data_IF_346117392678
#
_entry.id   IF_346117392678
#
_cell.length_a   1.000
_cell.length_b   1.000
_cell.length_c   1.000
_cell.angle_alpha   90.00
_cell.angle_beta   90.00
_cell.angle_gamma   90.00
#
_symmetry.space_group_name_H-M   'P 1'
#
loop_
_entity.id
_entity.type
_entity.pdbx_description
1 polymer ?
#
# COMPACT_ATOMS: atom_id res chain seq x y z
N UNK A 1 -52.54 7.02 -29.21
CA UNK A 1 -51.08 7.20 -29.03
C UNK A 1 -50.66 5.63 -29.27
N UNK A 2 -49.74 6.33 -30.67
CA UNK A 2 -49.00 4.90 -31.51
C UNK A 2 -47.94 4.28 -30.51
N UNK A 3 -48.02 2.84 -30.67
CA UNK A 3 -46.79 2.47 -30.18
C UNK A 3 -45.65 2.83 -29.72
N UNK A 4 -45.18 3.59 -31.16
CA UNK A 4 -44.05 4.53 -31.71
C UNK A 4 -43.86 5.41 -30.40
N UNK A 5 -44.78 6.45 -29.90
CA UNK A 5 -44.85 7.31 -29.00
C UNK A 5 -44.54 6.69 -27.52
N UNK A 6 -45.20 5.39 -27.30
CA UNK A 6 -44.75 4.53 -25.60
C UNK A 6 -43.43 4.09 -25.85
N UNK A 7 -42.91 3.82 -26.84
CA UNK A 7 -41.28 3.24 -26.87
C UNK A 7 -40.48 4.84 -26.92
N UNK A 8 -40.85 5.58 -27.84
CA UNK A 8 -39.80 6.71 -27.67
C UNK A 8 -40.23 7.49 -26.03
N UNK A 9 -40.86 7.42 -25.30
CA UNK A 9 -41.21 8.01 -24.00
C UNK A 9 -40.73 7.05 -23.24
N UNK A 10 -40.29 5.50 -22.89
CA UNK A 10 -40.01 4.63 -22.18
C UNK A 10 -38.12 4.39 -22.59
N UNK A 11 -37.98 5.71 -23.75
CA UNK A 11 -36.24 5.33 -23.95
C UNK A 11 -35.69 7.11 -23.71
N UNK A 12 -36.75 8.30 -23.34
CA UNK A 12 -35.95 9.25 -23.15
C UNK A 12 -35.67 8.83 -21.61
N UNK A 13 -34.00 8.92 -21.54
CA UNK A 13 -33.44 8.43 -20.44
C UNK A 13 -34.00 9.90 -19.45
N UNK A 14 -34.38 10.11 -18.46
CA UNK A 14 -34.45 11.01 -17.35
C UNK A 14 -33.81 12.30 -17.50
N UNK A 15 -34.23 13.15 -16.92
CA UNK A 15 -33.19 14.53 -16.87
C UNK A 15 -31.85 14.12 -16.19
N UNK A 16 -32.42 13.63 -14.78
CA UNK A 16 -31.53 13.29 -14.04
C UNK A 16 -30.40 11.92 -14.28
N UNK A 17 -30.60 11.59 -15.01
CA UNK A 17 -30.22 10.36 -15.65
C UNK A 17 -29.17 11.12 -16.68
N UNK A 18 -29.02 11.62 -17.72
CA UNK A 18 -28.59 12.34 -18.32
C UNK A 18 -27.74 13.22 -17.74
N UNK A 19 -27.74 13.95 -16.55
CA UNK A 19 -26.97 14.99 -15.87
C UNK A 19 -26.29 13.88 -14.89
N UNK A 20 -26.44 12.84 -14.66
CA UNK A 20 -25.75 11.91 -13.68
C UNK A 20 -24.53 11.29 -14.84
N UNK A 21 -24.97 10.65 -16.29
CA UNK A 21 -24.44 10.39 -16.93
C UNK A 21 -23.18 11.29 -17.68
N UNK A 22 -23.73 12.78 -17.57
CA UNK A 22 -22.66 14.13 -17.85
C UNK A 22 -21.20 14.03 -17.06
N UNK A 23 -21.94 14.08 -15.28
CA UNK A 23 -21.03 14.07 -14.34
C UNK A 23 -19.97 12.94 -14.18
N UNK A 24 -20.50 11.27 -14.69
CA UNK A 24 -19.53 10.59 -14.39
C UNK A 24 -18.49 10.24 -15.71
N UNK A 25 -19.24 11.16 -16.89
CA UNK A 25 -18.54 11.27 -17.94
C UNK A 25 -16.81 12.07 -17.74
N UNK A 26 -17.19 13.41 -17.36
CA UNK A 26 -16.11 14.47 -16.93
C UNK A 26 -15.45 13.77 -16.11
N UNK A 27 -16.09 13.23 -14.81
CA UNK A 27 -15.24 12.11 -13.97
C UNK A 27 -14.06 11.12 -14.30
N UNK A 28 -14.66 10.50 -15.54
CA UNK A 28 -13.75 10.06 -16.24
C UNK A 28 -12.78 10.63 -16.67
N UNK A 29 -12.38 11.59 -17.64
CA UNK A 29 -12.10 12.49 -18.08
C UNK A 29 -11.01 12.90 -17.27
N UNK A 30 -11.27 13.24 -16.32
CA UNK A 30 -10.02 13.80 -14.83
C UNK A 30 -9.38 12.58 -14.28
N UNK A 31 -9.99 11.53 -14.07
CA UNK A 31 -9.57 10.57 -13.86
C UNK A 31 -8.27 10.15 -15.19
N UNK A 32 -8.66 9.78 -15.85
CA UNK A 32 -7.78 9.82 -17.17
C UNK A 32 -6.65 10.82 -16.71
N UNK A 33 -6.87 11.67 -16.88
CA UNK A 33 -5.75 13.44 -16.86
C UNK A 33 -4.96 12.98 -15.35
N UNK A 34 -5.70 12.93 -14.30
CA UNK A 34 -4.91 12.26 -13.05
C UNK A 34 -3.68 10.90 -13.58
N UNK A 35 -4.32 9.97 -14.21
CA UNK A 35 -3.18 8.53 -14.27
C UNK A 35 -2.25 9.36 -15.11
N UNK A 36 -2.48 10.17 -16.42
CA UNK A 36 -1.53 11.05 -17.13
C UNK A 36 -0.46 11.76 -16.38
N UNK A 37 -1.33 12.76 -15.75
CA UNK A 37 -0.51 13.30 -14.34
C UNK A 37 0.70 12.76 -13.28
N UNK A 38 -0.12 11.54 -12.56
CA UNK A 38 0.76 10.75 -12.00
C UNK A 38 1.82 10.00 -12.70
N UNK A 39 1.54 9.09 -14.01
CA UNK A 39 2.99 8.99 -14.73
C UNK A 39 3.76 9.75 -15.35
N UNK A 40 3.33 11.18 -15.27
CA UNK A 40 4.49 11.90 -15.87
C UNK A 40 5.15 12.43 -14.72
N UNK A 41 4.57 12.47 -13.52
CA UNK A 41 4.99 12.35 -12.24
C UNK A 41 6.26 11.87 -11.82
N UNK A 42 5.98 10.75 -12.11
CA UNK A 42 6.93 9.35 -11.87
C UNK A 42 7.81 9.11 -12.93
N UNK A 43 7.86 9.73 -14.26
CA UNK A 43 9.25 10.27 -15.04
C UNK A 43 9.52 10.98 -14.10
N UNK A 44 9.19 11.99 -14.14
CA UNK A 44 10.15 13.32 -13.52
C UNK A 44 11.07 12.87 -12.48
N UNK A 45 10.44 12.38 -11.40
CA UNK A 45 10.82 11.99 -10.26
C UNK A 45 12.42 10.96 -10.75
N UNK A 46 12.15 9.94 -11.71
CA UNK A 46 12.99 8.68 -12.02
C UNK A 46 14.22 10.13 -12.79
N UNK A 47 13.85 10.93 -13.48
CA UNK A 47 14.82 11.83 -14.22
C UNK A 47 15.56 12.80 -13.13
N UNK A 48 15.02 13.42 -11.73
CA UNK A 48 15.77 13.68 -10.99
C UNK A 48 16.67 13.11 -10.03
N UNK A 49 15.89 11.48 -9.69
CA UNK A 49 16.94 10.66 -9.30
C UNK A 49 17.97 10.25 -10.31
N UNK A 50 18.46 10.26 -11.47
CA UNK A 50 19.01 9.78 -12.09
C UNK A 50 19.80 11.38 -12.17
N UNK A 51 20.02 12.59 -11.80
CA UNK A 51 20.59 13.73 -11.84
C UNK A 51 21.33 13.67 -10.31
N UNK A 52 20.50 13.19 -9.41
CA UNK A 52 21.08 13.35 -7.86
C UNK A 52 22.52 12.02 -8.24
N UNK A 53 22.16 10.82 -8.92
CA UNK A 53 23.13 9.68 -8.85
C UNK A 53 24.29 9.95 -9.52
N UNK A 54 23.81 11.05 -10.56
CA UNK A 54 24.87 11.30 -11.44
C UNK A 54 26.25 12.58 -10.46
N UNK A 55 25.12 13.62 -10.07
CA UNK A 55 25.93 14.44 -8.74
C UNK A 55 26.75 13.76 -7.88
N UNK A 56 26.12 12.28 -7.21
CA UNK A 56 26.71 11.74 -6.79
C UNK A 56 28.14 11.42 -7.21
N UNK A 57 27.89 10.46 -8.31
CA UNK A 57 29.19 9.80 -8.96
C UNK A 57 30.27 10.68 -9.63
N UNK A 58 29.96 12.02 -9.99
CA UNK A 58 30.83 13.03 -10.12
C UNK A 58 31.77 13.44 -8.74
N UNK A 59 31.44 13.62 -7.55
CA UNK A 59 31.67 13.85 -5.93
C UNK A 59 32.50 12.73 -6.23
N UNK A 60 32.05 11.45 -6.30
CA UNK A 60 32.78 10.20 -5.25
C UNK A 60 33.95 10.17 -6.28
N UNK A 61 33.93 10.16 -7.68
CA UNK A 61 34.73 10.08 -8.27
C UNK A 61 35.87 11.29 -8.34
N UNK A 62 35.80 12.61 -7.92
CA UNK A 62 36.58 13.22 -7.92
C UNK A 62 37.45 13.21 -6.58
N UNK A 63 36.61 12.89 -5.57
CA UNK A 63 37.39 12.37 -4.27
C UNK A 63 38.53 11.15 -4.75
N UNK A 64 37.97 10.50 -5.19
CA UNK A 64 38.99 9.19 -5.51
C UNK A 64 40.18 9.91 -6.40
N UNK A 65 40.27 10.35 -7.27
CA UNK A 65 40.91 11.14 -8.23
C UNK A 65 42.39 12.23 -7.29
N UNK A 66 41.38 13.05 -6.95
CA UNK A 66 42.38 13.87 -5.64
C UNK A 66 43.04 13.20 -4.59
N UNK A 67 42.13 12.34 -4.29
CA UNK A 67 43.16 11.58 -3.38
C UNK A 67 44.33 10.68 -3.98
N UNK A 68 44.31 9.90 -4.69
CA UNK A 68 45.20 9.58 -5.75
C UNK A 68 46.45 10.61 -5.61
N UNK A 69 46.28 11.93 -6.39
CA UNK A 69 47.14 12.88 -6.27
C UNK A 69 47.69 13.13 -5.18
N UNK A 70 46.92 14.08 -3.92
CA UNK A 70 47.42 14.29 -3.14
C UNK A 70 48.31 12.99 -2.47
N UNK A 71 48.44 11.70 -2.60
CA UNK A 71 48.85 10.74 -2.37
C UNK A 71 50.36 10.95 -3.47
N UNK A 72 50.63 10.95 -3.93
CA UNK A 72 51.87 11.73 -4.96
C UNK A 72 52.77 12.41 -4.83
N UNK A 73 51.45 13.89 -4.50
CA UNK A 73 52.41 15.09 -3.77
C UNK A 73 52.58 14.87 -2.36
N UNK A 74 52.44 14.11 -1.56
CA UNK A 74 53.06 13.77 -0.08
C UNK A 74 54.42 12.94 -0.38
N UNK A 75 54.17 12.08 -1.20
CA UNK A 75 55.32 11.25 -1.57
C UNK A 75 56.55 11.92 -2.14
N UNK A 76 56.55 13.13 -2.54
CA UNK A 76 57.14 13.57 -3.40
C UNK A 76 57.74 14.88 -2.42
N UNK A 77 56.45 15.20 -1.48
CA UNK A 77 57.28 16.14 -0.03
C UNK A 77 58.26 15.33 0.50
N UNK A 78 57.75 13.97 0.73
CA UNK A 78 59.35 13.28 1.68
C UNK A 78 60.27 13.17 0.77
N UNK A 79 60.35 12.83 -0.90
CA UNK A 79 61.59 12.77 -1.28
C UNK A 79 62.27 14.30 -1.47
N UNK A 80 61.41 15.00 -1.22
CA UNK A 80 62.50 16.54 -1.47
C UNK A 80 62.94 16.81 0.22
N UNK A 81 62.13 16.89 1.34
CA UNK A 81 62.83 16.61 2.79
C UNK A 81 64.41 15.59 2.75
N UNK A 82 64.37 14.66 1.75
CA UNK A 82 65.93 14.05 1.72
C UNK A 82 66.81 14.32 0.64
N UNK A 83 66.04 15.12 -0.48
CA UNK A 83 67.02 15.76 -1.04
C UNK A 83 66.29 16.52 -2.25
N UNK A 84 66.48 17.81 -1.57
CA UNK A 84 65.59 18.93 -2.11
C UNK A 84 66.18 19.40 -3.61
N UNK A 85 65.41 19.51 -4.77
CA UNK A 85 65.66 19.22 -6.20
C UNK A 85 64.37 20.15 -6.67
N UNK A 86 64.78 21.34 -7.92
CA UNK A 86 63.94 21.99 -8.55
C UNK A 86 62.87 21.07 -9.81
N UNK A 87 63.19 19.93 -10.07
CA UNK A 87 62.39 19.02 -10.72
C UNK A 87 61.39 18.58 -9.83
N UNK A 88 61.92 17.77 -8.29
CA UNK A 88 60.83 17.53 -7.86
C UNK A 88 59.59 18.75 -7.17
N UNK A 89 59.72 20.03 -6.86
CA UNK A 89 59.37 21.17 -6.66
C UNK A 89 58.26 21.27 -7.89
N UNK A 90 58.82 20.93 -9.33
CA UNK A 90 58.10 21.79 -10.18
C UNK A 90 57.07 20.39 -10.44
N UNK A 91 57.65 19.18 -10.35
CA UNK A 91 56.27 17.98 -10.38
C UNK A 91 55.27 18.40 -9.37
N UNK A 92 55.73 18.74 -8.01
CA UNK A 92 55.13 18.84 -7.21
C UNK A 92 53.54 20.12 -7.56
N UNK A 93 54.46 21.39 -7.86
CA UNK A 93 53.44 22.39 -8.26
C UNK A 93 52.60 21.83 -9.40
N UNK A 94 53.16 21.18 -10.37
CA UNK A 94 52.01 20.42 -11.61
C UNK A 94 50.91 19.76 -11.29
N UNK A 95 51.40 18.94 -10.01
CA UNK A 95 50.30 17.88 -9.38
C UNK A 95 49.38 18.97 -8.78
N UNK A 96 49.40 19.86 -7.77
CA UNK A 96 48.75 21.06 -7.39
C UNK A 96 47.79 21.26 -8.39
N UNK A 97 48.20 22.07 -9.48
CA UNK A 97 47.64 22.51 -10.69
C UNK A 97 46.63 21.57 -10.93
N UNK A 98 47.27 20.87 -11.41
CA UNK A 98 45.90 19.41 -11.61
C UNK A 98 44.83 19.32 -11.10
N UNK A 99 44.99 19.27 -9.58
CA UNK A 99 43.81 19.05 -8.64
C UNK A 99 43.37 20.73 -8.66
N UNK A 100 43.93 21.45 -8.67
CA UNK A 100 43.29 22.68 -9.13
C UNK A 100 42.33 22.51 -10.52
N UNK A 101 43.02 22.47 -11.24
CA UNK A 101 42.10 22.37 -12.43
C UNK A 101 40.89 21.12 -12.53
N UNK A 102 41.04 20.23 -11.75
CA UNK A 102 40.04 19.02 -11.86
C UNK A 102 39.25 19.65 -10.70
N UNK A 103 39.27 20.00 -9.76
CA UNK A 103 38.44 20.55 -8.77
C UNK A 103 37.52 21.46 -9.62
N UNK A 104 38.04 22.29 -10.31
CA UNK A 104 37.03 23.28 -11.06
C UNK A 104 35.90 23.17 -12.30
N UNK A 105 36.77 21.92 -12.77
CA UNK A 105 35.86 20.97 -13.90
C UNK A 105 34.78 20.03 -13.36
N UNK A 106 34.86 20.01 -12.21
CA UNK A 106 34.41 18.79 -11.36
C UNK A 106 32.72 19.95 -10.82
N UNK A 107 32.94 20.71 -9.90
CA UNK A 107 32.16 21.73 -9.91
C UNK A 107 31.95 22.65 -10.99
N UNK A 108 31.96 22.78 -11.55
CA UNK A 108 31.24 23.60 -12.82
C UNK A 108 30.47 22.22 -13.15
N UNK A 109 30.61 20.87 -13.25
CA UNK A 109 29.83 19.95 -13.58
C UNK A 109 28.42 19.44 -12.83
N UNK A 110 28.79 19.58 -11.42
CA UNK A 110 27.82 19.81 -10.05
C UNK A 110 26.66 20.84 -10.84
N UNK A 111 27.64 22.16 -11.11
CA UNK A 111 26.63 23.10 -10.73
C UNK A 111 25.90 23.01 -11.73
N UNK A 112 25.82 22.44 -12.88
CA UNK A 112 24.77 22.33 -14.28
C UNK A 112 23.97 21.19 -14.12
N UNK A 113 24.80 20.03 -13.49
CA UNK A 113 23.93 19.11 -13.09
C UNK A 113 22.88 19.59 -11.98
N UNK A 114 22.99 20.04 -10.82
CA UNK A 114 22.23 20.97 -10.12
C UNK A 114 20.76 22.43 -10.34
N UNK A 115 21.31 22.92 -11.92
CA UNK A 115 20.42 23.49 -12.82
C UNK A 115 19.65 22.60 -13.14
N UNK A 116 20.02 21.52 -13.65
CA UNK A 116 18.92 20.66 -14.57
C UNK A 116 18.04 19.72 -13.14
N UNK A 117 18.18 19.48 -12.33
CA UNK A 117 17.49 19.11 -11.17
C UNK A 117 16.73 20.19 -10.53
N UNK A 118 17.36 21.32 -9.97
CA UNK A 118 16.43 22.46 -9.97
C UNK A 118 15.23 22.88 -11.53
N UNK A 119 15.45 22.51 -12.74
CA UNK A 119 14.54 22.61 -13.56
C UNK A 119 13.48 21.33 -13.67
N UNK A 120 13.89 20.22 -13.21
CA UNK A 120 13.08 19.09 -13.35
C UNK A 120 12.12 19.39 -12.26
N UNK A 121 12.90 19.66 -10.74
CA UNK A 121 11.56 20.09 -9.63
C UNK A 121 10.65 21.17 -9.84
N UNK A 122 11.42 21.66 -10.79
CA UNK A 122 10.24 23.23 -10.91
C UNK A 122 8.79 22.57 -11.98
N UNK A 123 9.38 22.06 -12.89
CA UNK A 123 7.92 20.91 -13.42
C UNK A 123 7.22 20.16 -12.40
N UNK A 124 7.42 19.64 -11.67
CA UNK A 124 7.13 18.84 -10.87
C UNK A 124 5.96 19.64 -9.79
N UNK A 125 6.27 20.70 -9.00
CA UNK A 125 5.18 21.47 -8.60
C UNK A 125 4.32 21.81 -9.30
N UNK A 126 3.39 22.36 -10.54
CA UNK A 126 2.03 22.62 -11.01
C UNK A 126 1.83 21.15 -11.11
N UNK A 127 1.99 20.11 -11.77
CA UNK A 127 1.64 19.51 -11.49
C UNK A 127 1.05 18.50 -10.17
N UNK A 128 1.90 18.99 -9.45
CA UNK A 128 1.90 17.96 -7.93
C UNK A 128 0.18 18.69 -7.43
N UNK A 129 0.02 20.33 -7.80
CA UNK A 129 -1.01 20.98 -7.48
C UNK A 129 -2.07 20.54 -8.64
N UNK A 130 -2.22 20.33 -9.56
CA UNK A 130 -2.87 19.40 -10.69
C UNK A 130 -3.70 18.35 -10.34
N UNK A 131 -2.65 17.64 -9.58
CA UNK A 131 -3.32 16.74 -8.99
C UNK A 131 -3.85 16.39 -8.03
N UNK A 132 -3.61 17.00 -6.81
CA UNK A 132 -4.35 17.36 -5.99
C UNK A 132 -6.00 17.99 -6.19
N UNK A 133 -6.29 18.93 -7.13
CA UNK A 133 -7.57 19.54 -7.41
C UNK A 133 -8.31 18.19 -8.18
N UNK A 134 -7.69 17.45 -8.97
CA UNK A 134 -8.39 16.08 -9.51
C UNK A 134 -9.20 14.77 -8.44
N UNK A 135 -10.44 14.50 -8.88
CA UNK A 135 -10.62 13.58 -7.91
C UNK A 135 -10.11 12.08 -8.13
N UNK A 136 -10.42 11.14 -7.02
CA UNK A 136 -9.50 9.77 -6.59
C UNK A 136 -11.04 8.73 -7.66
N UNK A 137 -9.99 7.88 -7.74
CA UNK A 137 -11.11 6.96 -8.48
C UNK A 137 -12.59 6.49 -7.55
N UNK A 138 -12.23 6.42 -6.30
CA UNK A 138 -13.74 6.52 -5.46
C UNK A 138 -14.32 7.02 -5.59
N UNK A 139 -14.99 7.97 -6.01
CA UNK A 139 -15.53 9.45 -6.31
C UNK A 139 -16.65 8.93 -7.72
N UNK A 140 -16.48 7.46 -8.22
CA UNK A 140 -17.29 6.94 -9.21
C UNK A 140 -17.71 5.76 -8.71
N UNK A 141 -17.47 5.82 -7.51
CA UNK A 141 -18.49 4.81 -6.94
C UNK A 141 -19.35 4.94 -5.98
N UNK A 142 -19.59 6.47 -5.63
CA UNK A 142 -20.31 7.60 -4.65
C UNK A 142 -21.56 7.43 -5.73
N UNK A 143 -22.74 7.64 -4.29
CA UNK A 143 -23.99 7.67 -4.89
C UNK A 143 -24.97 8.51 -6.00
N UNK A 144 -24.25 9.43 -6.25
CA UNK A 144 -24.67 10.22 -7.38
C UNK A 144 -24.35 10.37 -8.42
N UNK A 145 -23.57 9.45 -8.52
CA UNK A 145 -22.71 9.07 -10.41
C UNK A 145 -22.88 7.70 -10.44
N UNK A 146 -23.13 6.95 -9.68
CA UNK A 146 -22.82 5.51 -9.82
C UNK A 146 -24.42 4.81 -10.67
N UNK A 147 -24.20 3.98 -10.91
CA UNK A 147 -25.47 2.94 -11.66
C UNK A 147 -26.85 2.69 -10.64
N UNK A 148 -27.50 2.72 -10.57
CA UNK A 148 -28.42 2.52 -9.16
C UNK A 148 -28.74 0.96 -9.18
N UNK A 149 -28.38 -0.17 -10.50
CA UNK A 149 -28.45 -1.29 -10.14
C UNK A 149 -27.05 -1.63 -9.37
N UNK A 150 -26.18 -1.03 -9.59
CA UNK A 150 -24.94 -1.18 -9.01
C UNK A 150 -24.79 -1.20 -7.91
N UNK A 151 -25.18 0.29 -7.03
CA UNK A 151 -25.68 0.47 -5.88
C UNK A 151 -26.22 -0.68 -5.01
N UNK A 152 -27.62 -0.86 -5.47
CA UNK A 152 -28.51 -1.95 -5.07
C UNK A 152 -27.80 -3.57 -4.68
N UNK A 153 -27.01 -3.59 -5.56
CA UNK A 153 -25.99 -5.44 -5.31
C UNK A 153 -25.08 -4.86 -4.41
N UNK A 154 -24.84 -3.65 -4.61
CA UNK A 154 -23.36 -3.24 -3.57
C UNK A 154 -24.15 -3.15 -2.00
N UNK A 155 -24.89 -2.52 -2.06
CA UNK A 155 -26.23 -2.54 -0.81
C UNK A 155 -26.27 -3.51 -0.16
N UNK A 156 -26.42 -4.73 -1.07
CA UNK A 156 -26.92 -6.29 -0.78
C UNK A 156 -25.83 -6.74 -0.17
N UNK A 157 -24.53 -6.60 -1.03
CA UNK A 157 -23.27 -7.37 -0.57
C UNK A 157 -22.71 -6.94 0.86
N UNK A 158 -22.80 -5.85 1.25
CA UNK A 158 -22.73 -4.92 2.22
C UNK A 158 -23.19 -5.30 3.36
N UNK A 159 -24.84 -5.88 3.39
CA UNK A 159 -25.89 -6.46 4.24
C UNK A 159 -25.50 -7.80 4.48
N UNK A 160 -24.73 -8.52 3.41
CA UNK A 160 -24.01 -10.03 3.94
C UNK A 160 -22.85 -9.89 4.16
N UNK A 161 -22.04 -9.15 4.20
CA UNK A 161 -21.21 -9.02 5.02
C UNK A 161 -21.57 -8.62 6.27
N UNK A 162 -22.07 -7.60 6.51
CA UNK A 162 -22.26 -7.43 7.86
C UNK A 162 -22.85 -8.70 8.60
N UNK A 163 -24.01 -9.30 8.05
CA UNK A 163 -24.36 -10.53 8.18
C UNK A 163 -23.79 -11.37 8.56
N UNK A 164 -22.53 -11.66 8.16
CA UNK A 164 -21.50 -13.09 7.96
C UNK A 164 -20.80 -12.84 9.72
N UNK A 165 -20.05 -11.33 9.23
CA UNK A 165 -19.48 -10.82 10.39
C UNK A 165 -20.28 -10.85 12.08
N UNK A 166 -21.74 -10.77 12.28
CA UNK A 166 -22.75 -11.03 12.95
C UNK A 166 -22.44 -12.25 13.70
N UNK A 167 -22.62 -13.14 12.91
CA UNK A 167 -23.16 -14.82 12.88
C UNK A 167 -21.59 -15.47 13.49
N UNK A 168 -20.08 -14.97 12.43
CA UNK A 168 -19.01 -15.35 13.27
C UNK A 168 -19.15 -14.97 14.18
N UNK A 169 -19.22 -13.83 14.95
CA UNK A 169 -18.98 -13.35 16.30
C UNK A 169 -19.43 -14.13 17.06
N UNK A 170 -21.26 -14.31 16.62
CA UNK A 170 -22.04 -15.06 17.85
C UNK A 170 -21.43 -16.62 18.27
N UNK A 171 -21.19 -16.93 16.98
CA UNK A 171 -20.56 -19.00 16.45
C UNK A 171 -18.97 -18.70 17.61
N UNK A 172 -18.08 -17.77 18.00
CA UNK A 172 -17.06 -17.78 18.29
C UNK A 172 -17.35 -17.01 19.43
N UNK A 173 -18.28 -16.66 20.16
CA UNK A 173 -18.44 -16.46 21.55
C UNK A 173 -19.41 -17.56 22.03
N UNK A 174 -19.86 -18.67 21.37
CA UNK A 174 -20.41 -20.08 21.49
C UNK A 174 -19.81 -20.94 22.17
N UNK A 175 -18.98 -20.73 20.85
CA UNK A 175 -17.12 -21.62 21.19
C UNK A 175 -16.41 -21.44 22.10
N UNK A 176 -16.35 -20.44 22.90
CA UNK A 176 -15.45 -20.06 23.48
C UNK A 176 -16.42 -19.94 24.88
N UNK A 177 -17.76 -19.84 25.31
CA UNK A 177 -18.95 -20.31 26.58
C UNK A 177 -18.65 -21.59 26.28
N UNK A 178 -18.80 -22.66 25.59
CA UNK A 178 -18.78 -24.09 25.66
C UNK A 178 -16.91 -24.61 26.02
N UNK A 179 -16.12 -24.11 25.07
CA UNK A 179 -14.90 -24.45 25.95
C UNK A 179 -14.73 -24.30 27.89
N UNK A 180 -15.46 -23.09 28.24
CA UNK A 180 -15.27 -22.44 29.08
C UNK A 180 -16.05 -23.20 29.82
N UNK A 181 -17.32 -23.54 29.71
CA UNK A 181 -18.40 -24.44 30.62
C UNK A 181 -17.76 -26.08 30.54
N UNK A 182 -16.84 -26.48 29.64
CA UNK A 182 -16.16 -27.94 29.32
C UNK A 182 -15.21 -27.59 30.19
N UNK A 183 -14.20 -26.89 31.12
CA UNK A 183 -13.35 -26.54 31.63
C UNK A 183 -13.69 -26.53 33.28
N UNK A 184 -14.58 -25.69 33.52
CA UNK A 184 -15.45 -25.76 34.63
C UNK A 184 -16.53 -26.84 34.93
N UNK A 185 -16.95 -27.56 34.19
CA UNK A 185 -17.07 -28.97 34.18
C UNK A 185 -16.13 -29.99 34.48
N UNK A 186 -14.95 -29.95 34.14
CA UNK A 186 -14.05 -30.40 34.68
C UNK A 186 -12.96 -30.16 35.49
N UNK A 187 -13.40 -29.37 35.93
CA UNK A 187 -12.45 -29.08 37.75
C UNK A 187 -13.17 -29.88 38.66
N UNK A 188 -12.32 -30.88 39.26
CA UNK A 188 -13.05 -31.54 40.19
C UNK A 188 -13.84 -30.48 41.42
N UNK A 189 -15.07 -31.38 41.73
CA UNK A 189 -15.92 -30.44 43.27
C UNK A 189 -14.79 -30.40 44.58
N UNK A 190 -14.35 -29.38 45.04
CA UNK A 190 -13.36 -29.79 46.14
C UNK A 190 -13.29 -30.85 46.86
N UNK A 191 -12.39 -31.27 47.50
CA UNK A 191 -12.66 -32.32 47.96
C UNK A 191 -13.70 -31.94 49.25
N UNK A 192 -14.94 -32.99 48.99
CA UNK A 192 -15.42 -33.10 50.23
C UNK A 192 -15.29 -33.97 50.90
N UNK A 193 -14.27 -33.94 52.40
CA UNK A 193 -13.85 -34.50 53.52
C UNK A 193 -14.69 -36.08 53.79
N UNK A 194 -14.71 -37.00 52.94
CA UNK A 194 -15.31 -38.26 53.32
C UNK A 194 -14.53 -39.46 53.49
N UNK A 195 -13.69 -39.57 55.09
CA UNK A 195 -13.59 -41.16 55.20
C UNK A 195 -12.37 -41.58 54.96
N UNK A 196 -12.48 -43.06 55.46
CA UNK A 196 -10.79 -43.73 55.27
C UNK A 196 -11.44 -44.78 54.10
N UNK A 197 -12.03 -44.68 53.89
CA UNK A 197 -12.13 -45.78 52.63
C UNK A 197 -13.10 -44.98 51.07
N UNK A 198 -12.29 -44.17 50.39
CA UNK A 198 -12.23 -43.73 49.55
C UNK A 198 -11.14 -43.98 48.18
N UNK A 199 -11.85 -45.17 47.56
CA UNK A 199 -10.69 -45.49 46.41
C UNK A 199 -10.91 -44.04 45.13
N UNK A 200 -9.85 -43.71 45.06
CA UNK A 200 -9.61 -42.48 43.90
C UNK A 200 -10.53 -43.13 42.55
N UNK A 201 -11.36 -43.58 42.27
CA UNK A 201 -11.59 -43.79 40.88
C UNK A 201 -12.32 -42.33 40.18
N UNK A 202 -11.26 -42.09 39.02
CA UNK A 202 -11.83 -40.67 38.68
C UNK A 202 -13.18 -41.13 38.30
N UNK A 203 -14.15 -39.78 38.94
CA UNK A 203 -15.35 -39.74 38.39
C UNK A 203 -15.81 -40.62 36.81
N UNK A 204 -16.64 -41.14 36.63
CA UNK A 204 -16.93 -41.36 35.18
C UNK A 204 -17.24 -40.25 34.68
N UNK A 205 -16.68 -39.12 33.46
CA UNK A 205 -16.71 -38.54 32.87
C UNK A 205 -17.74 -38.97 31.89
N UNK A 206 -18.97 -38.07 32.30
CA UNK A 206 -20.01 -39.03 31.43
C UNK A 206 -19.84 -39.42 29.97
N UNK A 207 -19.79 -40.21 29.23
CA UNK A 207 -19.60 -40.63 27.81
C UNK A 207 -20.45 -39.76 27.22
N UNK A 208 -21.65 -40.06 27.48
CA UNK A 208 -22.97 -39.17 26.64
C UNK A 208 -22.34 -36.95 26.65
N UNK A 209 -21.94 -37.00 28.15
CA UNK A 209 -22.07 -35.51 27.96
C UNK A 209 -20.51 -34.75 27.20
N UNK A 210 -19.52 -35.70 27.35
CA UNK A 210 -18.44 -35.53 26.10
C UNK A 210 -19.13 -35.74 24.78
N UNK A 211 -19.54 -36.40 24.20
CA UNK A 211 -19.92 -36.63 22.59
C UNK A 211 -21.00 -35.49 22.53
N UNK A 212 -22.36 -35.40 23.27
CA UNK A 212 -22.92 -34.10 23.54
C UNK A 212 -22.47 -32.35 22.82
N UNK A 213 -21.17 -32.64 23.64
CA UNK A 213 -19.97 -31.22 23.71
C UNK A 213 -19.50 -31.35 21.90
N UNK A 214 -18.28 -32.46 22.10
CA UNK A 214 -17.82 -32.57 20.58
C UNK A 214 -19.07 -32.65 19.40
N UNK A 215 -19.79 -32.88 19.37
CA UNK A 215 -21.16 -32.37 18.62
C UNK A 215 -21.29 -31.21 18.32
N UNK A 216 -21.74 -30.45 19.51
CA UNK A 216 -21.89 -29.05 19.62
C UNK A 216 -20.46 -28.11 19.21
N UNK A 217 -19.29 -28.68 19.64
CA UNK A 217 -18.37 -28.29 19.33
C UNK A 217 -17.81 -28.01 17.49
N UNK A 218 -18.07 -29.53 17.14
CA UNK A 218 -18.01 -29.32 15.42
C UNK A 218 -19.05 -29.12 15.21
N UNK A 219 -20.49 -28.55 15.45
CA UNK A 219 -21.20 -27.94 15.23
C UNK A 219 -20.94 -26.34 14.81
N UNK A 220 -20.52 -25.65 15.76
CA UNK A 220 -20.07 -23.99 15.60
C UNK A 220 -18.53 -24.31 15.07
N UNK A 221 -17.89 -25.14 14.87
CA UNK A 221 -16.66 -24.58 13.67
C UNK A 221 -17.16 -24.96 12.27
N UNK A 222 -18.24 -25.83 12.09
CA UNK A 222 -18.90 -26.02 10.94
C UNK A 222 -19.56 -24.58 10.59
N UNK A 223 -20.00 -23.87 11.38
CA UNK A 223 -20.37 -22.62 11.47
C UNK A 223 -20.08 -21.25 11.19
N UNK A 224 -18.48 -21.62 11.82
CA UNK A 224 -17.75 -20.31 11.67
C UNK A 224 -17.18 -20.53 10.35
N UNK A 225 -16.09 -22.00 9.96
CA UNK A 225 -15.86 -22.13 8.57
C UNK A 225 -16.94 -21.69 7.36
N UNK A 226 -17.93 -21.64 7.97
CA UNK A 226 -19.46 -21.61 6.69
C UNK A 226 -19.21 -20.16 6.88
N UNK A 227 -19.61 -18.91 7.92
CA UNK A 227 -19.70 -18.11 8.09
C UNK A 227 -18.29 -16.94 7.48
N UNK A 228 -17.20 -17.86 7.40
CA UNK A 228 -16.17 -17.27 6.98
C UNK A 228 -15.73 -17.00 5.45
N UNK A 229 -16.58 -18.33 4.93
CA UNK A 229 -16.46 -18.67 2.94
C UNK A 229 -17.79 -17.68 2.96
N UNK A 230 -18.58 -17.17 3.39
CA UNK A 230 -19.99 -16.51 3.19
C UNK A 230 -19.23 -14.76 3.13
N UNK A 231 -18.78 -14.93 3.85
CA UNK A 231 -17.46 -13.51 4.54
C UNK A 231 -17.06 -13.13 3.64
N UNK A 232 -16.23 -14.19 3.17
CA UNK A 232 -15.15 -13.88 2.18
C UNK A 232 -15.77 -13.80 0.91
N UNK A 233 -16.56 -14.59 -0.02
CA UNK A 233 -17.52 -14.08 -1.14
C UNK A 233 -18.02 -13.46 -1.11
N UNK A 234 -18.80 -12.57 0.34
CA UNK A 234 -19.36 -11.29 0.00
C UNK A 234 -18.76 -10.19 0.00
N UNK A 235 -17.07 -10.16 0.70
CA UNK A 235 -16.21 -9.31 0.32
C UNK A 235 -15.69 -8.91 -0.91
N UNK A 236 -15.19 -10.12 -1.79
CA UNK A 236 -14.87 -10.42 -3.05
C UNK A 236 -16.12 -9.64 -3.84
N UNK A 237 -17.37 -10.43 -3.67
CA UNK A 237 -18.37 -9.56 -4.86
C UNK A 237 -18.53 -7.83 -4.39
N UNK A 238 -18.36 -7.74 -3.09
CA UNK A 238 -18.60 -6.16 -3.21
C UNK A 238 -17.61 -5.48 -3.41
N UNK A 239 -16.26 -5.91 -3.40
CA UNK A 239 -14.64 -5.16 -4.23
C UNK A 239 -15.06 -5.18 -5.83
N UNK A 240 -15.85 -6.71 -6.06
CA UNK A 240 -16.15 -6.70 -7.72
C UNK A 240 -17.22 -5.74 -8.42
N UNK A 241 -17.99 -5.56 -7.47
CA UNK A 241 -19.35 -3.91 -7.77
C UNK A 241 -18.45 -2.98 -7.88
N UNK A 242 -17.45 -2.94 -6.74
CA UNK A 242 -16.88 -1.40 -6.63
C UNK A 242 -16.06 -1.15 -8.27
N UNK A 243 -15.61 -1.95 -8.59
CA UNK A 243 -14.61 -2.33 -9.68
C UNK A 243 -15.17 -2.16 -11.46
N UNK A 244 -16.79 -3.07 -10.86
CA UNK A 244 -17.23 -2.81 -12.30
C UNK A 244 -17.94 -0.85 -12.40
N UNK A 245 -18.40 -0.25 -11.08
CA UNK A 245 -18.49 1.03 -10.86
C UNK A 245 -17.72 1.75 -11.32
N UNK A 246 -16.44 1.17 -11.20
CA UNK A 246 -15.63 2.37 -11.66
C UNK A 246 -15.20 1.83 -13.36
N UNK A 247 -15.27 1.27 -13.57
CA UNK A 247 -15.10 0.80 -15.14
C UNK A 247 -16.28 1.01 -16.23
N UNK A 248 -18.00 1.13 -15.68
CA UNK A 248 -18.69 1.34 -16.73
C UNK A 248 -18.34 2.77 -16.67
#
# INVERSE_FOLDING_TARGET
MSIVQTIKAAVSLDSDELTRLAKRRELKRQLTRRKCIEQDLLRLRSEAAGVENRIANLTANHEAEVAALRTEMDALIEQMADAPSEKLSAKRAGLQQQIVDKTKSVEKAVADARREAAAVHKLMGPLQESLRELPIAFVLAHDDVANPELLVRLFVAKRRVKFAEARLEDAKRWLTAADNAFLTAGQPVGKIDRGPYFDPTPSPVDKSVVRQATRRQSRWQAEIAAAETELAEALAESKAIHQQMIEE
#
